data_IF_220830537853
#
_entry.id   IF_220830537853
#
_cell.length_a   1.000
_cell.length_b   1.000
_cell.length_c   1.000
_cell.angle_alpha   90.00
_cell.angle_beta   90.00
_cell.angle_gamma   90.00
#
_symmetry.space_group_name_H-M   'P 1'
#
loop_
_entity.id
_entity.type
_entity.pdbx_description
1 polymer ?
#
# COMPACT_ATOMS: atom_id res chain seq x y z
N UNK A 1 23.13 -3.10 41.46
CA UNK A 1 22.01 -4.10 40.83
C UNK A 1 21.76 -3.07 39.46
N UNK A 2 21.66 -3.93 38.67
CA UNK A 2 21.48 -3.17 37.15
C UNK A 2 20.03 -3.64 36.85
N UNK A 3 19.11 -2.61 36.46
CA UNK A 3 17.87 -2.79 35.69
C UNK A 3 18.01 -2.25 34.34
N UNK A 4 18.76 -2.44 33.05
CA UNK A 4 19.13 -2.08 32.00
C UNK A 4 18.00 -3.47 31.50
N UNK A 5 16.81 -2.10 30.93
CA UNK A 5 15.67 -2.87 30.05
C UNK A 5 15.23 -1.82 28.78
N UNK A 6 16.21 -1.37 27.81
CA UNK A 6 15.97 -1.29 26.36
C UNK A 6 14.43 -0.73 26.06
N UNK A 7 14.87 0.71 25.40
CA UNK A 7 13.72 1.48 24.77
C UNK A 7 14.23 0.73 23.58
N UNK A 8 12.83 0.43 23.14
CA UNK A 8 12.38 -0.52 21.78
C UNK A 8 12.39 0.91 20.73
N UNK A 9 13.40 0.97 20.10
CA UNK A 9 13.96 2.02 18.92
C UNK A 9 12.82 1.41 17.95
N UNK A 10 11.93 1.74 17.48
CA UNK A 10 10.90 1.23 16.32
C UNK A 10 11.63 1.59 15.27
N UNK A 11 12.51 1.03 14.64
CA UNK A 11 13.25 0.71 13.53
C UNK A 11 11.82 1.51 12.39
N UNK A 12 11.79 2.56 12.26
CA UNK A 12 10.74 3.11 11.21
C UNK A 12 11.74 2.96 9.16
N UNK A 13 11.78 1.46 8.81
CA UNK A 13 12.11 1.35 7.89
C UNK A 13 11.97 2.17 6.89
N UNK A 14 12.04 3.59 6.89
CA UNK A 14 11.61 4.38 5.87
C UNK A 14 12.09 4.73 4.25
N UNK A 15 12.08 3.32 3.86
CA UNK A 15 12.17 3.16 2.50
C UNK A 15 11.76 1.79 2.18
N UNK A 16 10.19 0.98 1.97
CA UNK A 16 10.43 -0.17 1.07
C UNK A 16 10.42 -0.18 -0.05
N UNK A 17 11.87 0.28 -0.90
CA UNK A 17 11.78 0.63 -2.20
C UNK A 17 12.19 -1.21 -2.76
N UNK A 18 11.32 -1.96 -3.41
CA UNK A 18 11.56 -2.75 -3.90
C UNK A 18 11.61 -3.00 -5.60
N UNK A 19 12.98 -3.35 -6.09
CA UNK A 19 13.03 -3.48 -7.48
C UNK A 19 12.44 -5.27 -7.92
N UNK A 20 11.66 -5.14 -8.96
CA UNK A 20 11.53 -5.87 -9.75
C UNK A 20 11.96 -6.31 -10.99
N UNK A 21 12.69 -7.17 -11.38
CA UNK A 21 13.03 -7.38 -12.62
C UNK A 21 12.09 -8.15 -13.68
N UNK A 22 11.63 -7.72 -14.78
CA UNK A 22 10.88 -8.60 -15.54
C UNK A 22 12.22 -8.71 -17.21
N UNK A 23 12.75 -9.71 -16.41
CA UNK A 23 13.45 -10.08 -18.16
C UNK A 23 12.39 -10.45 -19.38
N UNK A 24 11.74 -11.01 -18.91
CA UNK A 24 10.73 -10.76 -20.46
C UNK A 24 10.24 -9.77 -21.14
N UNK A 25 10.36 -8.27 -20.49
CA UNK A 25 9.85 -7.02 -21.14
C UNK A 25 11.06 -6.57 -21.37
N UNK A 26 12.39 -6.90 -20.71
CA UNK A 26 13.89 -6.36 -21.35
C UNK A 26 13.82 -5.79 -22.82
N UNK A 27 14.56 -4.53 -22.40
CA UNK A 27 14.60 -4.55 -24.15
C UNK A 27 14.35 -3.73 -25.86
N UNK A 28 12.49 -4.04 -24.33
CA UNK A 28 11.59 -4.16 -25.99
C UNK A 28 11.19 -2.93 -26.23
N UNK A 29 10.54 -2.45 -27.42
CA UNK A 29 9.84 -1.14 -27.69
C UNK A 29 8.30 -1.25 -27.55
N UNK A 30 8.51 -0.07 -27.20
CA UNK A 30 6.75 0.24 -26.08
C UNK A 30 5.89 0.29 -27.28
N UNK A 31 4.61 -0.15 -27.65
CA UNK A 31 4.12 0.15 -28.54
C UNK A 31 2.97 0.73 -28.14
N UNK A 32 1.99 0.61 -27.02
CA UNK A 32 1.08 1.41 -26.40
C UNK A 32 1.27 1.27 -25.18
N UNK A 33 0.47 2.20 -24.32
CA UNK A 33 0.35 2.37 -22.91
C UNK A 33 -1.39 2.58 -22.62
N UNK A 34 -1.66 1.76 -22.01
CA UNK A 34 -2.96 2.10 -21.47
C UNK A 34 -3.48 2.44 -20.02
N UNK A 35 -4.19 3.38 -19.83
CA UNK A 35 -4.50 3.58 -18.52
C UNK A 35 -6.20 2.77 -18.35
N UNK A 36 -6.57 1.75 -17.18
CA UNK A 36 -7.74 1.91 -16.86
C UNK A 36 -8.19 2.45 -15.94
N UNK A 37 -9.32 2.44 -15.73
CA UNK A 37 -9.98 3.51 -14.19
C UNK A 37 -11.33 3.06 -13.60
N UNK A 38 -11.71 1.87 -14.00
CA UNK A 38 -13.01 1.36 -13.66
C UNK A 38 -13.36 1.20 -12.56
N UNK A 39 -14.82 1.54 -12.30
CA UNK A 39 -14.92 1.50 -10.76
C UNK A 39 -14.25 0.70 -9.83
N UNK A 40 -14.01 -0.68 -10.13
CA UNK A 40 -13.01 -1.46 -9.14
C UNK A 40 -12.17 -2.07 -9.77
N UNK A 41 -11.20 -1.13 -10.79
CA UNK A 41 -10.22 -1.44 -10.97
C UNK A 41 -9.04 -0.88 -11.78
N UNK A 42 -8.05 -0.92 -11.36
CA UNK A 42 -7.27 0.71 -11.51
C UNK A 42 -6.28 -0.15 -11.88
N UNK A 43 -5.83 -0.06 -13.39
CA UNK A 43 -4.31 -0.88 -13.87
C UNK A 43 -3.69 0.36 -14.88
N UNK A 44 -2.27 -0.14 -14.98
CA UNK A 44 -1.70 0.62 -16.38
C UNK A 44 -1.25 -0.86 -17.31
N UNK A 45 -1.93 -0.54 -18.12
CA UNK A 45 -0.84 -1.55 -18.99
C UNK A 45 -0.03 -1.77 -20.05
N UNK A 46 1.05 -1.79 -20.12
CA UNK A 46 2.11 -1.45 -21.06
C UNK A 46 2.20 -2.71 -22.20
N UNK A 47 2.01 -2.44 -23.26
CA UNK A 47 2.13 -3.33 -24.43
C UNK A 47 3.37 -3.19 -25.49
N UNK A 48 4.08 -4.11 -25.62
CA UNK A 48 5.25 -4.28 -26.82
C UNK A 48 4.54 -4.66 -28.09
N UNK A 49 5.74 -3.85 -28.90
CA UNK A 49 5.81 -4.56 -30.45
C UNK A 49 5.84 -5.87 -30.74
N UNK A 50 6.47 -7.04 -29.60
CA UNK A 50 6.16 -8.66 -30.09
C UNK A 50 5.31 -8.82 -29.04
N UNK A 51 3.95 -8.02 -29.04
CA UNK A 51 2.80 -8.40 -28.19
C UNK A 51 2.75 -8.94 -27.04
N UNK A 52 4.22 -8.72 -26.13
CA UNK A 52 4.41 -9.21 -24.69
C UNK A 52 3.58 -7.74 -23.85
N UNK A 53 2.71 -8.19 -22.75
CA UNK A 53 2.42 -7.02 -21.88
C UNK A 53 2.62 -6.96 -20.75
N UNK A 54 2.93 -6.11 -20.07
CA UNK A 54 3.25 -6.01 -19.06
C UNK A 54 2.07 -5.17 -17.96
N UNK A 55 1.14 -5.33 -17.21
CA UNK A 55 0.17 -5.05 -16.55
C UNK A 55 0.66 -4.67 -14.67
N UNK A 56 0.28 -3.44 -14.50
CA UNK A 56 0.25 -3.16 -13.25
C UNK A 56 -0.99 -3.00 -12.60
N UNK A 57 -1.55 -3.38 -11.68
CA UNK A 57 -2.34 -3.50 -11.09
C UNK A 57 -3.06 -2.58 -9.70
N UNK A 58 -3.69 -1.73 -9.51
CA UNK A 58 -3.10 -0.51 -8.51
C UNK A 58 -4.66 -1.26 -7.35
N UNK A 59 -4.37 -2.04 -6.32
CA UNK A 59 -5.46 -1.99 -5.11
C UNK A 59 -5.82 -0.96 -4.31
N UNK A 60 -6.56 -0.25 -4.58
CA UNK A 60 -6.66 0.62 -3.40
C UNK A 60 -7.58 -0.65 -2.28
N UNK A 61 -6.87 -0.01 -1.11
CA UNK A 61 -6.85 -0.19 0.22
C UNK A 61 -7.72 0.22 1.45
N UNK A 62 -8.31 0.18 2.20
CA UNK A 62 -9.00 0.59 3.41
C UNK A 62 -8.38 0.38 4.72
N UNK A 63 -8.10 1.47 5.66
CA UNK A 63 -7.79 0.91 7.04
C UNK A 63 -8.76 2.01 7.97
N UNK A 64 -9.15 1.04 8.98
CA UNK A 64 -10.28 2.00 9.50
C UNK A 64 -9.75 2.00 10.96
N UNK A 65 -9.30 2.78 11.89
CA UNK A 65 -8.51 3.05 13.14
C UNK A 65 -9.63 3.36 14.17
N UNK A 66 -10.49 2.22 14.57
CA UNK A 66 -11.30 2.96 16.21
C UNK A 66 -10.62 3.45 16.95
N UNK A 67 -11.53 4.37 17.60
CA UNK A 67 -11.29 5.05 18.74
C UNK A 67 -12.39 5.23 19.24
N UNK A 68 -12.38 4.95 20.73
CA UNK A 68 -13.54 5.82 22.29
C UNK A 68 -13.00 6.90 22.39
N UNK A 69 -13.30 7.82 22.02
CA UNK A 69 -12.96 9.41 22.47
C UNK A 69 -14.12 10.37 23.37
N UNK A 70 -13.79 11.17 24.17
CA UNK A 70 -14.43 11.78 24.97
C UNK A 70 -14.58 12.89 24.26
N UNK A 71 -15.56 14.17 24.30
CA UNK A 71 -15.85 15.06 23.59
C UNK A 71 -16.22 16.27 23.97
N UNK A 72 -15.70 16.74 25.84
CA UNK A 72 -16.11 17.58 26.44
C UNK A 72 -15.55 19.11 25.27
N UNK A 73 -16.51 19.73 24.53
CA UNK A 73 -16.22 21.27 24.72
C UNK A 73 -14.78 21.50 23.00
N UNK A 74 -15.04 20.36 21.99
CA UNK A 74 -14.32 20.18 21.13
C UNK A 74 -12.98 19.62 21.29
N UNK A 75 -12.05 19.47 22.35
CA UNK A 75 -11.06 18.68 22.41
C UNK A 75 -10.98 16.88 22.70
N UNK A 76 -10.88 16.77 21.53
CA UNK A 76 -10.74 15.42 21.78
C UNK A 76 -10.18 14.54 22.23
N UNK A 77 -10.65 14.38 23.71
CA UNK A 77 -9.87 12.79 24.56
C UNK A 77 -9.83 12.14 24.01
N UNK A 78 -8.88 10.90 23.45
CA UNK A 78 -8.85 9.55 23.33
C UNK A 78 -8.64 8.73 24.64
N UNK A 79 -9.48 8.15 24.93
CA UNK A 79 -10.17 6.84 25.87
C UNK A 79 -9.49 5.46 25.74
N UNK A 80 -9.71 5.20 24.28
CA UNK A 80 -9.21 3.50 23.98
C UNK A 80 -9.15 3.27 22.38
N UNK A 81 -8.03 2.87 22.01
CA UNK A 81 -7.97 2.22 20.96
C UNK A 81 -8.04 0.82 20.19
N UNK A 82 -9.22 0.90 19.50
CA UNK A 82 -9.42 -0.82 18.90
C UNK A 82 -8.43 -1.05 17.91
N UNK A 83 -8.93 -2.50 18.00
CA UNK A 83 -7.87 -3.03 16.70
C UNK A 83 -7.91 -2.38 15.52
N UNK A 84 -7.04 -2.14 14.64
CA UNK A 84 -7.69 -1.61 13.36
C UNK A 84 -8.28 -2.71 12.24
N UNK A 85 -9.33 -2.24 11.35
CA UNK A 85 -10.10 -3.23 10.12
C UNK A 85 -8.99 -2.67 8.71
N UNK A 86 -8.37 -3.64 8.27
CA UNK A 86 -7.76 -3.59 7.12
C UNK A 86 -9.32 -4.09 5.83
N UNK A 87 -9.52 -3.62 5.07
CA UNK A 87 -10.03 -4.21 3.98
C UNK A 87 -9.35 -5.38 3.19
N UNK A 88 -9.96 -6.13 2.73
CA UNK A 88 -9.26 -7.44 2.12
C UNK A 88 -9.18 -6.97 1.11
N UNK A 89 -8.01 -7.26 0.63
CA UNK A 89 -7.22 -6.75 -1.09
C UNK A 89 -7.74 -8.03 -1.85
N UNK A 90 -8.88 -8.20 -3.27
CA UNK A 90 -8.64 -8.86 -3.51
C UNK A 90 -6.92 -10.04 -3.89
N UNK A 91 -6.68 -11.10 -3.89
CA UNK A 91 -5.63 -10.98 -4.70
C UNK A 91 -6.23 -12.03 -6.29
N UNK A 92 -5.66 -11.00 -6.98
CA UNK A 92 -5.85 -11.33 -8.12
C UNK A 92 -5.05 -12.64 -8.82
#
# INVERSE_FOLDING_TARGET
MAVNKRTHIQRIHSSLREIANFDEVKDKVISDIEVSSDLEFFSITISFQDRTTLTLIIEPSATVFPILSDWPKGNEKVIKRYKSVKSKIPRT
#
